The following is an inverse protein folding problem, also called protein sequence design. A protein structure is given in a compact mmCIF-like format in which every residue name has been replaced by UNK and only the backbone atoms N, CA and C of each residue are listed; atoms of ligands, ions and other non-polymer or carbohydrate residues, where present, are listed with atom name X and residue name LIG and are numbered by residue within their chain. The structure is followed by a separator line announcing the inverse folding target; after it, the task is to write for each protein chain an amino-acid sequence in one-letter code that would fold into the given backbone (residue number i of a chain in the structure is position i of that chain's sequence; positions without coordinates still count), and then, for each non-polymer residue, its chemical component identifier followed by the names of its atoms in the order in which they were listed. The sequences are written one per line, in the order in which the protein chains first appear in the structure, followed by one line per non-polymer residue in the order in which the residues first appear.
data_IF_616712085152
#
_entry.id   IF_616712085152
#
_cell.length_a   1.000
_cell.length_b   1.000
_cell.length_c   1.000
_cell.angle_alpha   90.00
_cell.angle_beta   90.00
_cell.angle_gamma   90.00
#
_symmetry.space_group_name_H-M   'P 1'
#
loop_
_entity.id
_entity.type
_entity.pdbx_description
1 polymer ?
#
# COMPACT_ATOMS: atom_id res chain seq x y z
N UNK A 1 -17.60 -5.34 -20.02
CA UNK A 1 -17.27 -4.31 -19.96
C UNK A 1 -18.32 -3.44 -19.10
N UNK A 2 -19.86 -4.08 -20.08
CA UNK A 2 -21.12 -3.35 -19.03
C UNK A 2 -21.15 -3.94 -17.45
N UNK A 3 -20.85 -5.03 -17.02
CA UNK A 3 -20.72 -5.41 -15.77
C UNK A 3 -20.03 -4.28 -14.90
N UNK A 4 -19.04 -4.02 -15.42
CA UNK A 4 -17.90 -2.87 -14.72
C UNK A 4 -18.53 -1.34 -14.58
N UNK A 5 -19.05 -1.29 -15.80
CA UNK A 5 -19.78 0.52 -15.65
C UNK A 5 -20.65 0.14 -15.03
N UNK A 6 -21.64 -1.15 -14.71
CA UNK A 6 -22.71 -1.28 -13.68
C UNK A 6 -22.19 -1.23 -12.50
N UNK A 7 -21.03 -1.94 -12.13
CA UNK A 7 -20.72 -1.37 -10.89
C UNK A 7 -20.28 0.04 -10.33
N UNK A 8 -19.69 0.96 -11.71
CA UNK A 8 -19.27 2.01 -11.11
C UNK A 8 -20.29 2.80 -10.81
N UNK A 9 -21.80 2.36 -11.80
CA UNK A 9 -22.86 3.08 -11.37
C UNK A 9 -23.42 3.16 -9.84
N UNK A 10 -23.14 1.83 -9.53
CA UNK A 10 -24.03 1.32 -8.31
C UNK A 10 -22.98 1.84 -6.84
N UNK A 11 -21.66 1.82 -7.51
CA UNK A 11 -20.88 2.57 -5.95
C UNK A 11 -19.99 4.24 -6.24
N UNK A 12 -19.85 4.52 -7.13
CA UNK A 12 -19.59 5.88 -7.48
C UNK A 12 -20.25 6.97 -7.98
N UNK A 13 -19.98 8.30 -8.23
CA UNK A 13 -20.73 9.84 -8.46
C UNK A 13 -20.54 9.56 -10.11
N UNK A 14 -19.87 8.93 -10.54
CA UNK A 14 -19.57 8.90 -12.44
C UNK A 14 -20.83 8.35 -13.17
N UNK A 15 -21.62 7.10 -12.65
CA UNK A 15 -22.08 6.42 -13.15
C UNK A 15 -21.71 5.59 -14.19
N UNK A 16 -22.03 5.32 -15.59
CA UNK A 16 -21.83 3.94 -16.00
C UNK A 16 -20.18 5.06 -17.20
N UNK A 17 -19.65 5.73 -16.55
CA UNK A 17 -18.22 6.40 -17.42
C UNK A 17 -17.13 5.65 -17.49
N UNK A 18 -16.85 4.96 -18.78
CA UNK A 18 -15.94 3.96 -19.11
C UNK A 18 -14.59 5.03 -18.96
N UNK A 19 -14.41 6.30 -19.46
CA UNK A 19 -13.52 6.90 -19.48
C UNK A 19 -13.24 7.61 -17.65
N UNK A 20 -14.13 7.46 -17.13
CA UNK A 20 -13.65 7.57 -15.79
C UNK A 20 -13.28 6.40 -14.96
N UNK A 21 -14.23 5.16 -15.46
CA UNK A 21 -13.57 4.26 -15.30
C UNK A 21 -11.92 3.92 -15.16
N UNK A 22 -11.15 4.13 -16.74
CA UNK A 22 -10.12 4.07 -17.12
C UNK A 22 -9.04 4.67 -16.48
N UNK A 23 -9.60 6.16 -16.33
CA UNK A 23 -8.45 6.71 -15.69
C UNK A 23 -8.26 6.85 -14.17
N UNK A 24 -9.41 6.51 -13.01
CA UNK A 24 -9.06 6.40 -11.73
C UNK A 24 -8.55 4.92 -11.87
N UNK A 25 -8.40 3.85 -12.42
CA UNK A 25 -7.88 2.98 -12.13
C UNK A 25 -6.12 2.81 -12.83
N UNK A 26 -5.92 3.35 -13.89
CA UNK A 26 -4.77 3.76 -14.35
C UNK A 26 -4.06 5.03 -13.42
N UNK A 27 -4.53 5.92 -12.58
CA UNK A 27 -3.99 6.50 -11.71
C UNK A 27 -3.61 5.91 -10.43
N UNK A 28 -4.20 4.66 -10.12
CA UNK A 28 -4.54 4.44 -8.89
C UNK A 28 -3.32 3.05 -9.22
N UNK A 29 -3.02 2.69 -10.59
CA UNK A 29 -1.95 1.74 -10.45
C UNK A 29 -0.89 2.48 -11.05
N UNK A 30 -0.82 3.91 -11.30
CA UNK A 30 0.63 4.49 -12.00
C UNK A 30 1.22 5.21 -10.41
N UNK A 31 0.11 5.77 -9.35
CA UNK A 31 0.74 6.14 -8.29
C UNK A 31 1.22 4.65 -7.55
N UNK A 32 0.54 3.74 -7.40
CA UNK A 32 1.19 2.59 -6.83
C UNK A 32 2.48 2.77 -7.39
N UNK A 33 2.58 2.29 -8.54
CA UNK A 33 3.86 2.10 -9.27
C UNK A 33 5.29 2.98 -9.00
N UNK A 34 4.87 4.47 -8.98
CA UNK A 34 5.45 5.88 -8.99
C UNK A 34 6.26 5.42 -7.46
N UNK A 35 5.23 4.92 -6.26
CA UNK A 35 5.53 5.47 -5.13
C UNK A 35 6.53 4.09 -4.94
N UNK A 36 5.99 2.44 -5.55
CA UNK A 36 6.82 1.36 -5.09
C UNK A 36 8.29 1.67 -6.21
N UNK A 37 8.23 2.31 -7.11
CA UNK A 37 9.92 3.00 -7.98
C UNK A 37 10.48 3.79 -6.87
N UNK A 38 9.90 4.20 -6.08
CA UNK A 38 10.78 5.60 -5.05
C UNK A 38 11.11 4.54 -4.01
N UNK A 39 9.96 3.89 -3.42
CA UNK A 39 10.66 2.72 -2.58
C UNK A 39 11.71 1.70 -2.67
N UNK A 40 11.47 1.05 -3.76
CA UNK A 40 13.00 0.64 -4.42
C UNK A 40 13.93 0.78 -4.67
N UNK A 41 13.94 2.11 -5.69
CA UNK A 41 15.26 3.36 -5.85
C UNK A 41 15.81 3.42 -4.57
N UNK A 42 15.01 3.87 -3.62
CA UNK A 42 15.87 4.87 -2.10
C UNK A 42 16.75 5.60 -2.91
N UNK A 43 16.52 6.60 -1.79
CA UNK A 43 17.86 7.71 -1.34
C UNK A 43 19.15 7.14 -1.31
N UNK A 44 19.05 6.15 -0.22
CA UNK A 44 20.25 5.55 -0.05
C UNK A 44 20.18 4.26 0.09
N UNK A 45 19.24 3.58 0.28
CA UNK A 45 19.03 1.98 0.30
C UNK A 45 17.32 1.28 0.22
N UNK A 46 17.01 0.82 -0.45
CA UNK A 46 15.68 0.26 -0.45
C UNK A 46 14.64 0.41 0.52
N UNK A 47 13.25 0.35 0.49
CA UNK A 47 12.46 -0.18 1.67
C UNK A 47 12.70 -0.72 2.66
N UNK A 48 13.09 -2.13 2.00
CA UNK A 48 12.86 -3.10 3.06
C UNK A 48 14.83 -2.90 3.81
N UNK A 49 15.59 -2.58 3.62
CA UNK A 49 16.91 -1.99 3.90
C UNK A 49 16.15 -1.47 4.80
N UNK A 50 15.48 -0.21 4.83
CA UNK A 50 15.45 0.44 5.84
C UNK A 50 14.50 0.03 7.18
N UNK A 51 13.58 -0.77 6.53
CA UNK A 51 12.83 -1.40 8.39
C UNK A 51 13.50 -2.35 8.44
N UNK A 52 14.21 -2.93 7.71
CA UNK A 52 15.15 -4.22 8.02
C UNK A 52 16.43 -3.25 9.40
N UNK A 53 16.82 -2.53 8.41
CA UNK A 53 17.84 -1.63 9.50
C UNK A 53 17.00 -1.17 11.32
N UNK A 54 15.93 -0.55 11.18
CA UNK A 54 14.78 -0.29 12.71
C UNK A 54 14.83 -1.80 13.40
N UNK A 55 14.45 -2.42 12.88
CA UNK A 55 14.42 -3.92 13.67
C UNK A 55 15.84 -4.63 13.58
N UNK A 56 16.88 -4.42 13.41
CA UNK A 56 18.25 -5.19 13.23
C UNK A 56 18.01 -6.63 12.08
N UNK A 57 17.15 -6.41 10.98
CA UNK A 57 17.27 -7.67 10.00
C UNK A 57 18.08 -7.28 8.45
N UNK A 58 18.56 -7.98 8.19
CA UNK A 58 19.49 -7.82 7.18
C UNK A 58 18.65 -8.75 5.80
N UNK A 59 17.09 -8.89 5.57
CA UNK A 59 16.03 -9.65 4.79
C UNK A 59 17.45 -10.09 3.40
N UNK A 60 17.63 -10.35 2.66
CA UNK A 60 17.43 -11.40 1.66
C UNK A 60 17.50 -10.42 0.55
N UNK A 61 17.99 -9.38 -0.50
CA UNK A 61 17.35 -8.29 -1.77
C UNK A 61 16.54 -8.78 -2.60
N UNK A 62 16.73 -10.28 -3.21
CA UNK A 62 15.76 -11.06 -3.82
C UNK A 62 14.59 -10.80 -3.00
N UNK A 63 14.08 -11.24 -2.02
CA UNK A 63 13.36 -11.42 -0.67
C UNK A 63 12.58 -10.08 -0.51
N UNK A 64 13.16 -9.18 -0.35
CA UNK A 64 12.84 -7.87 0.06
C UNK A 64 12.92 -7.10 -1.37
N UNK A 65 13.07 -7.50 -2.57
CA UNK A 65 12.44 -7.00 -3.74
C UNK A 65 10.99 -7.53 -4.13
N UNK A 66 11.13 -8.76 -4.05
CA UNK A 66 9.73 -9.52 -3.88
C UNK A 66 8.70 -9.01 -3.33
N UNK A 67 8.81 -8.85 -1.97
CA UNK A 67 7.20 -9.12 -1.31
C UNK A 67 7.94 -7.50 -0.91
N UNK A 68 8.14 -6.54 -0.89
CA UNK A 68 7.82 -4.81 -0.88
C UNK A 68 7.81 -4.31 -1.76
N UNK A 69 8.52 -4.74 -2.99
CA UNK A 69 8.10 -4.03 -4.06
C UNK A 69 7.28 -4.91 -5.20
N UNK A 70 7.13 -6.12 -5.64
CA UNK A 70 6.78 -6.74 -7.09
C UNK A 70 5.17 -7.16 -5.99
N UNK A 71 5.38 -8.12 -5.11
CA UNK A 71 4.09 -8.76 -4.61
C UNK A 71 3.16 -7.54 -4.04
N UNK A 72 3.49 -6.52 -3.19
CA UNK A 72 3.00 -5.22 -2.28
C UNK A 72 2.30 -4.48 -3.69
N UNK A 73 2.91 -4.34 -4.71
CA UNK A 73 2.19 -3.33 -5.70
C UNK A 73 1.26 -4.05 -6.36
N UNK A 74 1.63 -5.81 -7.31
CA UNK A 74 0.70 -6.61 -7.36
C UNK A 74 -0.93 -6.76 -6.58
N UNK A 75 -0.60 -6.83 -5.05
CA UNK A 75 -1.72 -6.47 -4.07
C UNK A 75 -2.41 -5.48 -4.69
N UNK A 76 -1.90 -4.24 -4.32
CA UNK A 76 -2.46 -3.07 -4.20
C UNK A 76 -3.15 -2.62 -5.72
N UNK A 77 -2.57 -3.22 -6.55
CA UNK A 77 -3.51 -2.75 -8.36
C UNK A 77 -4.62 -3.85 -8.37
N UNK A 78 -4.34 -5.12 -7.41
CA UNK A 78 -5.21 -6.56 -7.35
C UNK A 78 -6.63 -5.69 -6.49
N UNK A 79 -6.35 -5.02 -5.62
CA UNK A 79 -7.36 -4.36 -4.81
C UNK A 79 -7.67 -3.21 -5.59
N UNK A 80 -6.85 -2.07 -6.23
CA UNK A 80 -7.79 -1.31 -7.42
C UNK A 80 -9.07 -1.52 -8.46
N UNK A 81 -8.12 -2.67 -8.73
CA UNK A 81 -8.95 -3.81 -9.80
C UNK A 81 -10.37 -3.76 -8.90
N UNK A 82 -9.99 -4.88 -7.77
CA UNK A 82 -11.17 -5.10 -7.35
C UNK A 82 -12.65 -3.92 -6.73
N UNK A 83 -11.73 -3.27 -6.38
CA UNK A 83 -12.74 -1.86 -5.63
C UNK A 83 -13.47 -0.89 -6.43
N UNK A 84 -12.54 -0.76 -7.63
CA UNK A 84 -12.55 0.49 -8.83
C UNK A 84 -13.65 -0.25 -9.74
N UNK A 85 -12.67 -1.73 -10.25
CA UNK A 85 -14.01 -2.42 -11.36
C UNK A 85 -14.71 -3.45 -11.35
N UNK A 86 -14.88 -3.69 -9.66
CA UNK A 86 -15.96 -5.13 -8.69
C UNK A 86 -15.91 -6.51 -9.77
N UNK A 87 -14.50 -6.53 -10.51
CA UNK A 87 -14.01 -7.91 -10.90
C UNK A 87 -12.43 -8.35 -10.34
N UNK A 88 -12.29 -9.45 -10.96
CA UNK A 88 -10.75 -9.93 -10.85
C UNK A 88 -10.81 -10.60 -12.22
N UNK A 89 -9.38 -10.99 -12.99
CA UNK A 89 -9.58 -11.64 -14.23
C UNK A 89 -10.12 -13.18 -14.26
N UNK A 90 -10.15 -13.81 -13.07
CA UNK A 90 -9.69 -15.28 -12.78
C UNK A 90 -11.15 -15.40 -12.35
N UNK A 91 -11.49 -14.89 -11.27
CA UNK A 91 -13.05 -14.54 -10.17
C UNK A 91 -14.47 -14.09 -11.05
N UNK A 92 -14.00 -12.95 -12.40
CA UNK A 92 -14.97 -12.51 -12.71
C UNK A 92 -15.86 -11.50 -11.65
N UNK A 93 -16.90 -10.92 -12.35
CA UNK A 93 -17.54 -9.78 -11.35
C UNK A 93 -17.79 -10.35 -9.45
N UNK A 94 -17.39 -9.70 -8.98
CA UNK A 94 -17.36 -10.01 -7.68
C UNK A 94 -18.82 -9.22 -6.88
N UNK A 95 -19.05 -9.28 -5.06
CA UNK A 95 -20.03 -8.85 -4.70
C UNK A 95 -19.90 -7.83 -4.38
N UNK A 96 -20.90 -6.41 -4.52
CA UNK A 96 -20.70 -5.05 -3.89
C UNK A 96 -19.63 -5.50 -2.55
N UNK A 97 -19.96 -5.92 -1.55
CA UNK A 97 -19.28 -5.90 -0.47
C UNK A 97 -17.91 -6.07 -0.20
N UNK A 98 -17.39 -7.23 -1.24
CA UNK A 98 -16.10 -7.28 -1.71
C UNK A 98 -15.38 -6.10 -2.26
N UNK A 99 -16.18 -5.58 -3.59
CA UNK A 99 -15.61 -4.72 -3.85
C UNK A 99 -15.67 -3.40 -3.20
N UNK A 100 -16.34 -3.35 -2.53
CA UNK A 100 -16.43 -2.35 -1.13
C UNK A 100 -15.72 -2.52 -0.56
N UNK A 101 -15.37 -3.42 -0.11
CA UNK A 101 -13.94 -3.79 1.04
C UNK A 101 -12.35 -3.33 0.36
N UNK A 102 -12.60 -3.85 -0.89
CA UNK A 102 -11.42 -3.77 -1.61
C UNK A 102 -11.07 -1.92 -1.08
N UNK A 103 -11.95 -1.31 -1.73
CA UNK A 103 -12.16 0.14 -1.60
C UNK A 103 -11.15 0.57 -0.34
N UNK A 104 -11.99 0.35 0.82
CA UNK A 104 -11.54 0.75 2.36
C UNK A 104 -10.28 -0.13 2.38
N UNK A 105 -9.88 -1.60 2.11
CA UNK A 105 -8.09 -1.43 1.92
C UNK A 105 -7.22 -0.96 0.98
N UNK A 106 -7.54 -0.24 -0.01
CA UNK A 106 -6.80 0.97 -0.53
C UNK A 106 -6.58 2.20 0.47
N UNK A 107 -7.67 2.74 1.21
CA UNK A 107 -7.96 3.76 1.72
C UNK A 107 -6.53 3.61 3.16
N UNK A 108 -7.06 2.49 3.67
CA UNK A 108 -6.40 2.21 4.76
C UNK A 108 -5.17 1.82 4.62
N UNK A 109 -4.49 1.56 3.65
CA UNK A 109 -3.35 1.24 2.67
C UNK A 109 -2.59 2.36 2.78
N UNK A 110 -3.10 3.17 1.94
CA UNK A 110 -2.63 4.33 1.48
C UNK A 110 -2.53 5.30 2.84
N UNK A 111 -2.81 5.58 3.64
CA UNK A 111 -3.28 6.50 4.88
C UNK A 111 -2.01 5.55 5.68
N UNK A 112 -2.36 4.64 6.33
CA UNK A 112 -1.36 3.72 7.02
C UNK A 112 -0.07 4.01 6.81
N UNK A 113 0.32 3.60 5.36
CA UNK A 113 1.69 3.92 4.67
C UNK A 113 2.37 5.18 5.18
N UNK A 114 1.67 6.03 3.83
CA UNK A 114 2.18 7.50 3.93
C UNK A 114 2.21 7.88 5.76
N UNK A 115 1.38 7.53 7.07
CA UNK A 115 1.41 7.85 8.29
C UNK A 115 1.93 7.44 9.00
N UNK A 116 2.63 6.00 8.95
CA UNK A 116 2.67 4.59 9.94
C UNK A 116 4.78 4.43 9.28
N UNK A 117 4.86 3.82 7.78
CA UNK A 117 5.74 3.17 7.51
C UNK A 117 6.57 4.72 6.64
N UNK A 118 6.15 5.87 6.53
CA UNK A 118 7.10 7.14 5.79
C UNK A 118 7.11 8.42 7.18
N UNK A 119 6.01 8.78 6.94
CA UNK A 119 5.78 10.11 8.15
C UNK A 119 6.11 10.02 9.70
N UNK A 120 5.98 8.42 10.31
CA UNK A 120 6.00 8.47 11.52
C UNK A 120 7.20 8.20 11.67
N UNK A 121 8.03 7.54 10.99
CA UNK A 121 9.22 6.74 11.19
C UNK A 121 10.26 7.72 11.10
N UNK A 122 10.31 8.89 9.87
CA UNK A 122 10.84 10.17 9.48
C UNK A 122 10.42 10.92 10.95
N UNK A 123 9.63 11.46 11.36
CA UNK A 123 9.68 11.84 12.74
C UNK A 123 10.27 11.68 13.85
N UNK A 124 10.33 10.39 14.06
CA UNK A 124 11.18 9.81 14.83
C UNK A 124 12.14 9.64 14.74
N UNK A 125 13.30 9.97 13.39
CA UNK A 125 14.55 10.33 13.43
C UNK A 125 15.26 9.09 12.52
N UNK A 126 14.41 7.83 11.55
CA UNK A 126 14.90 7.35 10.88
C UNK A 126 14.90 8.00 9.44
N UNK A 127 16.06 8.61 8.99
CA UNK A 127 16.17 9.14 7.60
C UNK A 127 17.73 8.81 7.06
N UNK A 128 17.39 9.08 6.20
CA UNK A 128 16.52 9.24 4.95
C UNK A 128 15.27 7.80 4.89
N UNK A 129 14.11 8.68 4.39
CA UNK A 129 12.93 7.25 4.71
C UNK A 129 12.40 7.54 3.08
N UNK A 130 12.43 6.01 2.69
CA UNK A 130 12.22 6.25 0.78
C UNK A 130 10.40 6.02 0.70
N UNK A 131 10.18 6.77 -0.31
CA UNK A 131 8.60 6.60 -0.41
C UNK A 131 8.18 8.08 -0.15
N UNK A 132 8.90 9.00 0.73
CA UNK A 132 8.14 10.01 1.34
C UNK A 132 8.16 10.83 0.51
N UNK A 133 8.81 11.51 -0.45
CA UNK A 133 8.05 12.19 -1.47
C UNK A 133 7.27 12.00 -2.14
N UNK A 134 6.73 10.41 -2.35
CA UNK A 134 5.72 10.25 -3.06
C UNK A 134 4.33 9.93 -2.26
N UNK A 135 4.43 10.13 -0.79
CA UNK A 135 3.13 10.11 -0.10
C UNK A 135 2.32 11.48 -0.31
N UNK A 136 2.49 12.21 -0.68
CA UNK A 136 1.56 13.05 -0.89
C UNK A 136 0.52 12.89 -2.16
N UNK A 137 0.80 12.10 -3.58
CA UNK A 137 -0.20 10.95 -3.70
C UNK A 137 -0.85 9.89 -3.38
N UNK A 138 -0.43 9.30 -2.74
CA UNK A 138 -1.34 8.65 -1.52
C UNK A 138 -2.30 9.63 -0.68
N UNK A 139 -2.20 10.21 -0.07
CA UNK A 139 -3.09 11.02 0.45
C UNK A 139 -4.41 11.80 -0.49
N UNK A 140 -4.02 12.39 -1.59
CA UNK A 140 -4.60 13.17 -2.23
C UNK A 140 -5.91 11.51 -3.20
N UNK A 141 -5.09 10.75 -3.50
CA UNK A 141 -5.84 9.49 -4.11
C UNK A 141 -6.73 8.78 -3.05
N UNK A 142 -6.94 8.50 -1.50
CA UNK A 142 -7.14 8.43 -0.66
C UNK A 142 -8.63 8.96 -0.64
N UNK A 143 -8.05 10.44 0.00
CA UNK A 143 -9.56 11.30 -0.14
C UNK A 143 -10.42 11.31 -1.42
N UNK A 144 -9.97 10.99 -2.91
CA UNK A 144 -10.43 11.21 -3.82
C UNK A 144 -11.66 10.03 -4.25
N UNK A 145 -10.81 8.08 -3.72
CA UNK A 145 -11.42 7.12 -3.49
C UNK A 145 -12.79 7.24 -2.55
N UNK A 146 -12.31 7.81 -1.41
CA UNK A 146 -13.59 7.98 -0.44
C UNK A 146 -14.47 9.11 -0.91
N UNK A 147 -13.88 10.27 -1.82
CA UNK A 147 -15.21 11.19 -2.23
C UNK A 147 -15.93 10.75 -3.34
N UNK A 148 -15.07 9.95 -4.24
CA UNK A 148 -15.70 9.94 -5.65
C UNK A 148 -16.28 8.49 -5.28
N UNK A 149 -16.32 7.36 -4.43
CA UNK A 149 -17.07 6.06 -4.10
C UNK A 149 -18.03 6.19 -2.75
N UNK A 150 -17.93 7.37 -2.43
CA UNK A 150 -19.00 7.62 -0.93
C UNK A 150 -20.20 6.88 -1.22
N UNK A 151 -20.84 6.57 -2.40
CA UNK A 151 -22.02 5.90 -2.43
C UNK A 151 -21.97 4.53 -2.04
N UNK A 152 -21.14 3.89 -2.51
CA UNK A 152 -20.52 2.44 -2.60
C UNK A 152 -20.26 2.49 -0.69
N UNK A 153 -19.38 3.10 -0.29
CA UNK A 153 -19.11 2.94 0.73
C UNK A 153 -19.92 3.08 1.80
N UNK A 154 -20.92 3.78 1.48
CA UNK A 154 -22.06 4.02 2.44
C UNK A 154 -23.41 2.64 1.95
N UNK A 155 -23.04 1.88 1.13
CA UNK A 155 -24.25 0.74 0.70
C UNK A 155 -23.41 -0.23 1.86
N UNK A 156 -22.32 -0.42 1.88
CA UNK A 156 -21.79 -1.45 2.67
C UNK A 156 -20.57 -1.22 3.80
N UNK A 157 -21.13 -0.45 4.61
CA UNK A 157 -20.22 0.12 5.59
C UNK A 157 -19.29 -0.74 6.52
N UNK A 158 -20.20 -1.72 7.08
CA UNK A 158 -18.80 -2.66 7.54
C UNK A 158 -18.31 -3.60 6.81
N UNK A 159 -18.46 -3.62 5.95
CA UNK A 159 -16.92 -4.26 4.57
C UNK A 159 -16.13 -2.87 4.12
N UNK A 160 -16.28 -1.39 4.02
CA UNK A 160 -15.84 -0.78 4.33
C UNK A 160 -14.37 -0.37 5.18
N UNK A 161 -14.97 -0.60 6.27
CA UNK A 161 -14.79 -0.38 7.64
C UNK A 161 -13.67 -1.55 8.07
N UNK A 162 -13.99 -3.07 7.52
CA UNK A 162 -12.86 -3.80 7.68
C UNK A 162 -12.08 -3.45 6.70
N UNK A 163 -12.04 -3.68 5.22
CA UNK A 163 -11.01 -3.01 4.34
C UNK A 163 -10.06 -2.11 5.04
N UNK A 164 -10.60 -0.73 4.79
CA UNK A 164 -9.83 -0.15 5.85
C UNK A 164 -9.10 -0.86 7.39
N UNK A 165 -9.03 -1.23 8.66
CA UNK A 165 -9.07 -2.02 9.04
C UNK A 165 -7.85 -2.98 8.77
N UNK A 166 -8.12 -4.02 7.19
CA UNK A 166 -7.21 -4.92 6.56
C UNK A 166 -5.75 -4.40 6.18
N UNK A 167 -6.30 -2.98 5.37
CA UNK A 167 -5.48 -2.18 4.95
C UNK A 167 -4.27 -1.58 5.18
N UNK A 168 -4.86 -1.12 6.90
CA UNK A 168 -4.50 -0.06 7.82
C UNK A 168 -3.37 -1.42 8.11
N UNK A 169 -4.51 -2.40 8.66
CA UNK A 169 -3.29 -3.60 9.87
C UNK A 169 -2.10 -3.99 8.89
N UNK A 170 -1.91 -4.17 7.37
CA UNK A 170 -0.88 -4.81 6.66
C UNK A 170 0.10 -3.83 7.57
N UNK A 171 0.00 -3.08 7.21
CA UNK A 171 1.16 -1.83 7.20
C UNK A 171 1.99 -1.89 8.65
N UNK A 172 0.77 -1.64 9.26
CA UNK A 172 0.81 -1.28 11.46
C UNK A 172 1.88 -2.74 11.57
N UNK A 173 1.37 -3.97 10.52
CA UNK A 173 1.87 -5.26 11.26
C UNK A 173 3.74 -5.62 10.66
N UNK A 174 3.83 -4.74 9.42
CA UNK A 174 5.52 -4.50 8.38
C UNK A 174 6.68 -4.96 10.04
N UNK A 175 6.83 -3.79 10.71
CA UNK A 175 7.70 -3.55 11.52
C UNK A 175 7.69 -5.06 12.31
N UNK A 176 6.46 -5.16 13.22
CA UNK A 176 6.32 -6.34 14.08
C UNK A 176 7.12 -7.56 13.55
N UNK A 177 6.36 -7.87 11.67
CA UNK A 177 6.57 -9.11 11.01
C UNK A 177 7.52 -9.19 11.09
N UNK A 178 8.72 -8.17 10.73
CA UNK A 178 10.25 -8.30 10.25
C UNK A 178 11.03 -8.17 12.20
N UNK A 179 10.38 -8.23 12.80
CA UNK A 179 11.10 -8.79 14.42
C UNK A 179 10.68 -10.04 14.33
N UNK A 180 9.81 -10.68 14.03
CA UNK A 180 9.43 -12.33 14.32
C UNK A 180 10.31 -12.64 13.42
N UNK A 181 10.39 -11.81 12.03
CA UNK A 181 11.30 -12.98 11.15
C UNK A 181 12.84 -12.56 11.68
N UNK A 182 12.97 -11.92 12.38
CA UNK A 182 14.61 -11.49 12.97
C UNK A 182 14.78 -12.90 14.18
N UNK A 183 13.61 -13.17 14.96
CA UNK A 183 13.38 -13.97 15.92
C UNK A 183 13.86 -15.54 15.32
N UNK A 184 13.26 -15.41 13.89
CA UNK A 184 13.21 -17.00 13.48
C UNK A 184 14.26 -16.73 12.99
N UNK A 185 15.18 -16.28 12.26
CA UNK A 185 16.36 -15.96 11.53
C UNK A 185 17.63 -15.32 12.07
N UNK A 186 18.16 -15.74 13.16
CA UNK A 186 19.18 -15.13 13.82
C UNK A 186 20.35 -14.45 13.03
N UNK A 187 20.65 -15.43 12.31
CA UNK A 187 22.12 -15.17 11.01
C UNK A 187 21.50 -14.16 10.01
N UNK A 188 19.89 -13.49 10.14
CA UNK A 188 19.99 -12.48 9.45
C UNK A 188 20.30 -11.33 9.89
N UNK A 189 20.50 -11.41 11.86
CA UNK A 189 20.43 -10.43 12.44
C UNK A 189 21.37 -9.18 12.14
N UNK A 190 21.39 -7.77 12.21
CA UNK A 190 22.40 -7.01 12.55
C UNK A 190 22.05 -6.22 13.52
N UNK A 191 23.42 -5.09 13.45
CA UNK A 191 22.95 -3.75 14.40
C UNK A 191 21.52 -2.96 14.22
N UNK A 192 21.11 -2.69 15.10
CA UNK A 192 19.68 -1.84 14.47
C UNK A 192 19.60 -0.53 14.46
N UNK A 193 19.76 0.06 13.78
CA UNK A 193 19.55 1.29 13.36
C UNK A 193 19.29 2.91 14.46
N UNK A 194 20.23 3.14 15.33
CA UNK A 194 19.55 4.27 16.00
C UNK A 194 19.15 5.31 15.57
N UNK A 195 17.85 5.77 16.26
CA UNK A 195 17.55 7.09 15.84
C UNK A 195 18.18 8.11 15.68
N UNK A 196 18.15 9.09 14.64
CA UNK A 196 18.69 10.33 14.30
C UNK A 196 20.32 10.23 13.81
N UNK A 197 20.70 9.12 14.00
CA UNK A 197 22.47 8.44 13.08
C UNK A 197 21.61 8.17 11.92
N UNK A 198 23.15 8.24 10.92
CA UNK A 198 23.22 8.00 9.53
C UNK A 198 22.53 6.28 9.18
N UNK A 199 22.36 6.46 8.51
CA UNK A 199 21.96 4.64 8.11
C UNK A 199 22.94 3.85 8.16
N UNK A 200 22.42 2.45 8.65
CA UNK A 200 24.18 1.48 9.12
C UNK A 200 24.54 1.08 8.17
N UNK A 201 25.63 1.15 7.39
CA UNK A 201 26.20 0.86 6.58
C UNK A 201 26.39 -0.71 6.06
N UNK A 202 26.03 -1.51 6.44
CA UNK A 202 25.55 -2.56 5.99
C UNK A 202 23.98 -2.74 5.18
N UNK A 203 23.10 -1.68 5.40
CA UNK A 203 22.07 -1.59 4.27
C UNK A 203 22.54 -1.35 3.30
N UNK A 204 23.56 -0.49 2.74
CA UNK A 204 24.07 -0.35 1.30
C UNK A 204 24.77 -1.37 0.64
N UNK A 205 24.78 -2.54 1.18
CA UNK A 205 25.73 -3.74 0.65
C UNK A 205 24.83 -4.86 0.23
#
# INVERSE_FOLDING_TARGET
MTAALDHLDQVSIFGRSSVAFFLILALDWAFSAVHAYDEWRGEEAPLWRVFGAIVGLRLPNWLGFLSFTLLLTLALWGAGLTGIGGCLPIVGQLSPAAAVGALGVIIGARVSDTLVSHWGLYALGYRPNPGLKSTPLYVLEALFIALTFWKGLSLAPCAAWTGVALGAGFFILVLPGLRAVRAIRPSWGRAPWIRWQPLPAWTKE
#
